data_IF_069476644468
#
_entry.id   IF_069476644468
#
_cell.length_a   1.000
_cell.length_b   1.000
_cell.length_c   1.000
_cell.angle_alpha   90.00
_cell.angle_beta   90.00
_cell.angle_gamma   90.00
#
_symmetry.space_group_name_H-M   'P 1'
#
loop_
_entity.id
_entity.type
_entity.pdbx_description
1 polymer ?
#
# COMPACT_ATOMS: atom_id res chain seq x y z
N UNK A 1 13.26 -4.38 20.59
CA UNK A 1 14.89 -3.99 21.57
C UNK A 1 15.27 -4.24 22.35
N UNK A 2 14.77 -5.56 22.64
CA UNK A 2 15.74 -6.37 23.65
C UNK A 2 16.48 -7.24 23.08
N UNK A 3 16.59 -7.64 22.00
CA UNK A 3 17.43 -7.94 21.09
C UNK A 3 18.74 -7.01 21.15
N UNK A 4 18.68 -5.99 20.09
CA UNK A 4 19.60 -5.20 20.00
C UNK A 4 20.48 -4.83 21.14
N UNK A 5 19.42 -4.46 22.69
CA UNK A 5 20.48 -4.17 23.71
C UNK A 5 21.19 -5.50 24.28
N UNK A 6 20.48 -6.50 24.26
CA UNK A 6 21.66 -7.54 24.70
C UNK A 6 22.65 -7.77 23.73
N UNK A 7 22.31 -7.68 22.28
CA UNK A 7 23.72 -7.74 21.54
C UNK A 7 25.01 -6.43 22.00
N UNK A 8 24.60 -5.62 21.96
CA UNK A 8 25.05 -4.57 22.51
C UNK A 8 25.57 -4.23 23.85
N UNK A 9 24.82 -4.78 24.73
CA UNK A 9 25.42 -4.73 26.16
C UNK A 9 24.96 -3.52 27.07
N UNK A 10 23.80 -3.14 26.32
CA UNK A 10 23.08 -1.58 26.94
C UNK A 10 21.59 -2.34 27.25
N UNK A 11 20.88 -1.31 28.10
CA UNK A 11 19.63 -1.26 28.22
C UNK A 11 18.70 -0.66 27.67
N UNK A 12 17.50 -1.59 27.13
CA UNK A 12 16.67 -1.34 26.47
C UNK A 12 16.22 0.70 26.03
N UNK A 13 16.02 1.31 27.96
CA UNK A 13 16.29 2.60 27.78
C UNK A 13 17.46 3.61 26.86
N UNK A 14 18.72 2.87 27.01
CA UNK A 14 19.70 2.91 26.00
C UNK A 14 19.60 3.30 24.79
N UNK A 15 18.89 2.27 23.72
CA UNK A 15 18.52 1.80 22.90
C UNK A 15 17.40 2.64 22.40
N UNK A 16 16.41 2.77 22.91
CA UNK A 16 15.01 3.95 23.29
C UNK A 16 15.61 5.59 23.05
N UNK A 17 16.49 5.75 23.32
CA UNK A 17 16.94 7.52 23.61
C UNK A 17 18.13 7.32 22.32
N UNK A 18 18.82 6.38 22.03
CA UNK A 18 19.55 6.25 20.43
C UNK A 18 19.03 6.09 19.57
N UNK A 19 17.94 5.94 19.13
CA UNK A 19 16.69 5.78 18.19
C UNK A 19 15.87 7.08 18.46
N UNK A 20 15.58 7.62 19.64
CA UNK A 20 15.29 8.72 19.50
C UNK A 20 16.20 10.33 19.17
N UNK A 21 17.05 9.91 19.39
CA UNK A 21 18.68 11.12 19.11
C UNK A 21 18.38 10.75 18.01
N UNK A 22 18.22 9.92 17.02
CA UNK A 22 18.55 9.52 15.73
C UNK A 22 17.01 10.17 14.37
N UNK A 23 15.97 10.15 15.35
CA UNK A 23 14.70 10.56 14.71
C UNK A 23 15.19 11.62 13.96
N UNK A 24 15.63 12.79 13.79
CA UNK A 24 15.66 13.93 13.08
C UNK A 24 16.75 13.34 11.94
N UNK A 25 17.57 12.35 11.32
CA UNK A 25 17.88 11.92 10.52
C UNK A 25 16.97 11.32 9.33
N UNK A 26 15.91 11.07 9.54
CA UNK A 26 15.21 10.41 8.98
C UNK A 26 14.02 11.56 8.01
N UNK A 27 14.07 12.94 8.39
CA UNK A 27 13.87 13.73 6.87
C UNK A 27 14.93 14.82 6.85
N UNK A 28 15.49 14.22 5.31
CA UNK A 28 16.85 14.88 4.67
C UNK A 28 16.45 16.46 4.50
N UNK A 29 14.98 16.12 3.68
CA UNK A 29 14.75 17.79 2.95
C UNK A 29 13.30 17.20 2.29
N UNK A 30 12.66 18.66 2.33
CA UNK A 30 11.32 19.18 1.59
C UNK A 30 11.43 19.28 0.51
N UNK A 31 12.47 19.44 -0.44
CA UNK A 31 13.02 20.01 -1.48
C UNK A 31 12.92 18.68 -2.71
N UNK A 32 12.99 17.31 -1.91
CA UNK A 32 13.42 16.61 -2.91
C UNK A 32 12.03 14.94 -2.56
N UNK A 33 11.50 14.98 -3.76
CA UNK A 33 10.56 13.69 -3.86
C UNK A 33 10.83 12.72 -5.07
N UNK A 34 11.08 12.01 -5.25
CA UNK A 34 11.58 10.75 -6.44
C UNK A 34 10.62 10.54 -7.47
N UNK A 35 10.68 10.67 -8.60
CA UNK A 35 10.15 10.88 -9.77
C UNK A 35 8.97 9.70 -9.91
N UNK A 36 9.45 8.73 -9.07
CA UNK A 36 8.40 7.62 -9.10
C UNK A 36 7.98 6.83 -7.74
N UNK A 37 7.02 7.61 -7.39
CA UNK A 37 6.57 6.43 -6.09
C UNK A 37 5.31 5.88 -6.21
N UNK A 38 5.29 4.93 -4.87
CA UNK A 38 4.43 3.74 -4.69
C UNK A 38 3.58 4.06 -3.29
N UNK A 39 2.76 4.15 -3.84
CA UNK A 39 1.63 3.83 -2.26
C UNK A 39 0.96 2.46 -2.22
N UNK A 40 0.88 2.05 -0.84
CA UNK A 40 0.44 0.61 0.02
C UNK A 40 0.10 1.49 0.80
N UNK A 41 -1.17 0.35 1.38
CA UNK A 41 -1.48 0.26 3.12
C UNK A 41 -0.63 -0.95 3.45
N UNK A 42 -0.07 -1.07 4.71
CA UNK A 42 -0.25 -2.13 5.87
C UNK A 42 -0.71 -2.37 7.05
N UNK A 43 -1.08 -3.55 7.93
CA UNK A 43 -1.62 -3.53 8.96
C UNK A 43 -0.61 -3.42 10.32
N UNK A 44 -0.38 -2.24 10.24
CA UNK A 44 0.24 -2.09 11.85
C UNK A 44 0.02 -2.31 13.37
N UNK A 45 0.66 -1.66 14.27
CA UNK A 45 0.50 -2.35 15.49
C UNK A 45 -1.36 -1.99 15.80
N UNK A 46 -2.18 -2.34 16.67
CA UNK A 46 -3.36 -2.33 17.14
C UNK A 46 -4.29 -2.41 16.00
N UNK A 47 -3.74 -3.60 14.66
CA UNK A 47 -4.73 -4.02 13.74
C UNK A 47 -5.04 -2.77 12.59
N UNK A 48 -4.74 -0.98 13.41
CA UNK A 48 -4.66 -0.01 12.50
C UNK A 48 -4.07 -0.29 10.86
N UNK A 49 -5.17 0.32 9.64
CA UNK A 49 -4.22 0.26 8.22
C UNK A 49 -3.07 1.14 8.44
N UNK A 50 -1.73 1.47 8.56
CA UNK A 50 -1.23 3.02 7.79
C UNK A 50 -0.66 2.87 6.73
N UNK A 51 -0.12 3.78 6.52
CA UNK A 51 0.24 4.63 4.81
C UNK A 51 1.58 3.76 4.84
N UNK A 52 1.98 3.35 3.68
CA UNK A 52 3.85 3.64 3.23
C UNK A 52 3.87 4.25 2.08
N UNK A 53 4.51 4.89 1.83
CA UNK A 53 5.30 5.34 0.61
C UNK A 53 6.54 4.84 0.13
N UNK A 54 7.09 4.53 -0.87
CA UNK A 54 8.00 3.68 -1.38
C UNK A 54 8.88 4.82 -3.06
N UNK A 55 9.66 4.88 -3.26
CA UNK A 55 10.62 5.25 -4.16
C UNK A 55 10.45 3.62 -4.94
N UNK A 56 9.86 4.13 -5.99
CA UNK A 56 9.26 3.47 -7.24
C UNK A 56 10.31 2.70 -7.50
N UNK A 57 11.89 3.32 -7.98
CA UNK A 57 12.78 2.92 -8.54
C UNK A 57 13.55 1.72 -8.08
N UNK A 58 14.04 2.01 -6.66
CA UNK A 58 15.04 1.41 -5.88
C UNK A 58 14.41 0.89 -4.56
N UNK A 59 12.86 0.95 -4.64
CA UNK A 59 12.27 0.43 -3.22
C UNK A 59 12.64 0.78 -2.15
N UNK A 60 12.97 2.14 -1.82
CA UNK A 60 13.69 2.47 -0.28
C UNK A 60 12.19 2.93 -0.01
N UNK A 61 11.86 3.11 1.89
CA UNK A 61 10.62 3.53 2.12
C UNK A 61 11.24 5.27 2.47
N UNK A 62 10.15 6.01 1.70
CA UNK A 62 10.39 7.34 1.61
C UNK A 62 9.37 8.04 2.60
N UNK A 63 8.19 7.26 2.89
CA UNK A 63 7.77 7.48 4.24
C UNK A 63 7.14 6.52 4.80
N UNK A 64 6.64 6.28 6.28
CA UNK A 64 5.40 5.71 6.72
C UNK A 64 4.41 6.82 7.75
N UNK A 65 3.20 6.28 7.35
CA UNK A 65 2.38 7.42 8.34
C UNK A 65 0.94 6.30 9.18
N UNK A 66 0.99 6.87 10.01
CA UNK A 66 0.37 5.92 11.56
C UNK A 66 -1.00 6.40 10.75
N UNK A 67 -1.50 6.59 9.79
CA UNK A 67 -2.92 6.79 9.17
C UNK A 67 -2.82 7.18 8.07
N UNK A 68 -3.89 5.98 7.16
CA UNK A 68 -4.29 6.21 5.65
C UNK A 68 -4.88 7.41 5.39
N UNK A 69 -5.75 8.52 5.81
CA UNK A 69 -6.56 9.40 5.74
C UNK A 69 -6.05 10.82 5.45
N UNK A 70 -7.14 11.36 4.37
CA UNK A 70 -6.52 12.25 3.23
C UNK A 70 -6.00 13.35 3.45
N UNK A 71 -6.77 14.10 4.77
CA UNK A 71 -6.11 15.08 6.08
C UNK A 71 -4.76 14.99 6.03
N UNK A 72 -4.61 13.77 6.31
CA UNK A 72 -3.38 13.83 6.99
C UNK A 72 -2.05 13.00 5.80
N UNK A 73 -2.65 12.78 4.93
CA UNK A 73 -1.29 12.71 3.65
C UNK A 73 -1.72 14.43 2.72
N UNK A 74 -2.48 14.61 3.06
CA UNK A 74 -2.33 16.19 1.92
C UNK A 74 -1.73 16.94 2.91
N UNK A 75 -1.79 16.68 4.42
CA UNK A 75 -0.82 17.58 5.25
C UNK A 75 0.62 17.70 5.60
N UNK A 76 1.18 16.51 4.71
CA UNK A 76 2.36 15.75 5.06
C UNK A 76 2.77 15.94 3.34
N UNK A 77 1.82 15.70 2.80
CA UNK A 77 2.66 16.11 1.29
C UNK A 77 2.71 17.70 0.69
N UNK A 78 1.95 18.29 1.51
CA UNK A 78 1.76 19.88 1.42
C UNK A 78 3.18 20.29 1.97
N UNK A 79 3.65 19.71 2.35
CA UNK A 79 4.95 20.63 3.35
C UNK A 79 6.19 20.77 2.00
N UNK A 80 6.53 19.62 1.01
CA UNK A 80 6.96 19.77 0.18
C UNK A 80 6.89 20.92 -1.31
N UNK A 81 8.02 21.54 -1.20
CA UNK A 81 7.98 22.12 -2.37
C UNK A 81 7.29 22.21 -3.98
N UNK A 82 6.49 23.06 -4.08
CA UNK A 82 5.80 22.86 -5.07
C UNK A 82 6.65 21.87 -6.58
N UNK A 83 8.29 22.73 -6.93
CA UNK A 83 8.99 21.97 -7.36
C UNK A 83 9.25 20.52 -7.09
N UNK A 84 9.10 20.38 -5.85
CA UNK A 84 9.97 18.94 -5.36
C UNK A 84 8.26 18.24 -5.59
N UNK A 85 7.01 18.54 -5.77
CA UNK A 85 6.07 18.11 -5.83
C UNK A 85 5.86 17.81 -7.78
N UNK A 86 6.12 18.40 -8.37
CA UNK A 86 6.05 18.80 -9.52
C UNK A 86 6.82 18.02 -10.32
N UNK A 87 7.84 17.32 -10.16
CA UNK A 87 8.97 16.78 -10.25
C UNK A 87 8.63 15.16 -10.20
N UNK A 88 7.32 14.91 -9.77
CA UNK A 88 6.85 12.91 -9.13
C UNK A 88 6.06 13.05 -10.54
N UNK A 89 6.28 12.05 -11.41
CA UNK A 89 6.46 12.15 -12.45
C UNK A 89 5.20 10.71 -13.16
N UNK A 90 5.72 9.72 -11.66
CA UNK A 90 4.42 8.65 -11.48
C UNK A 90 4.07 8.59 -10.40
N UNK A 91 2.92 7.89 -9.99
CA UNK A 91 2.27 7.41 -8.42
C UNK A 91 1.75 5.56 -8.90
N UNK A 92 2.41 5.30 -8.50
CA UNK A 92 1.87 3.76 -8.52
C UNK A 92 1.04 3.25 -7.16
N UNK A 93 -0.65 3.27 -7.47
CA UNK A 93 -1.71 2.98 -6.43
C UNK A 93 -2.03 1.60 -6.17
N UNK A 94 -2.98 1.70 -5.64
CA UNK A 94 -3.76 0.38 -5.43
C UNK A 94 -5.31 1.11 -5.90
N UNK A 95 -6.71 0.19 -6.25
CA UNK A 95 -7.22 0.97 -6.85
C UNK A 95 -8.22 1.75 -6.20
N UNK A 96 -7.97 2.01 -4.79
CA UNK A 96 -8.80 2.46 -3.75
C UNK A 96 -8.98 3.95 -4.54
N UNK A 97 -10.42 4.26 -5.04
CA UNK A 97 -10.64 5.62 -5.29
C UNK A 97 -9.79 7.03 -4.81
N UNK A 98 -9.89 6.70 -3.12
CA UNK A 98 -9.41 7.94 -2.32
C UNK A 98 -8.19 8.08 -2.89
N UNK A 99 -6.95 7.82 -3.13
CA UNK A 99 -5.95 8.23 -3.93
C UNK A 99 -5.83 8.89 -4.79
N UNK A 100 -6.75 8.26 -5.57
CA UNK A 100 -6.46 9.43 -6.75
C UNK A 100 -6.63 10.79 -6.75
N UNK A 101 -7.43 11.17 -5.82
CA UNK A 101 -7.86 12.82 -5.55
C UNK A 101 -6.49 13.35 -4.75
N UNK A 102 -6.07 12.64 -3.82
CA UNK A 102 -4.58 12.86 -3.00
C UNK A 102 -3.36 13.63 -4.10
N UNK A 103 -3.32 12.13 -5.09
CA UNK A 103 -2.74 12.12 -5.94
C UNK A 103 -2.31 13.71 -7.21
N UNK A 104 -3.59 14.24 -7.46
CA UNK A 104 -4.40 15.14 -8.21
C UNK A 104 -3.89 16.41 -7.54
N UNK A 105 -4.01 16.55 -6.14
CA UNK A 105 -3.83 17.48 -5.43
C UNK A 105 -2.62 17.99 -5.08
N UNK A 106 -1.74 16.80 -5.00
CA UNK A 106 -0.54 16.82 -4.59
C UNK A 106 1.00 16.83 -5.67
N UNK A 107 0.73 15.99 -6.48
CA UNK A 107 1.41 15.98 -7.65
C UNK A 107 0.58 16.21 -9.07
N UNK A 108 0.65 18.12 -9.33
CA UNK A 108 0.40 18.04 -10.68
C UNK A 108 0.98 17.36 -11.99
N UNK A 109 1.68 16.83 -11.97
CA UNK A 109 2.44 16.06 -13.21
C UNK A 109 2.19 14.79 -13.19
N UNK A 110 2.18 14.07 -11.96
CA UNK A 110 1.81 12.89 -12.26
C UNK A 110 0.98 11.97 -12.71
N UNK A 111 1.41 11.06 -13.35
CA UNK A 111 0.27 9.73 -13.77
C UNK A 111 -0.14 8.71 -13.16
N UNK A 112 -1.28 8.45 -12.57
CA UNK A 112 -1.82 7.08 -12.08
C UNK A 112 -1.41 5.93 -12.78
N UNK A 113 -0.60 5.15 -12.05
CA UNK A 113 -0.62 3.54 -12.64
C UNK A 113 -1.22 2.82 -11.34
N UNK A 114 -1.64 1.67 -11.88
CA UNK A 114 -2.27 0.71 -10.99
C UNK A 114 -1.75 -0.11 -11.19
N UNK A 115 -1.48 -0.52 -9.48
CA UNK A 115 -1.03 -1.80 -9.17
C UNK A 115 -1.69 -2.81 -9.45
N UNK A 116 -0.89 -3.76 -10.34
CA UNK A 116 -0.83 -4.79 -10.87
C UNK A 116 -1.16 -6.10 -9.80
N UNK A 117 -0.74 -5.85 -9.10
CA UNK A 117 -0.77 -7.42 -7.30
C UNK A 117 -2.32 -7.32 -7.45
N UNK A 118 -2.20 -6.06 -6.78
CA UNK A 118 -3.83 -5.57 -6.24
C UNK A 118 -4.98 -6.05 -7.07
N UNK A 119 -4.83 -5.91 -8.32
CA UNK A 119 -5.56 -5.94 -9.84
C UNK A 119 -6.28 -7.68 -9.78
N UNK A 120 -4.89 -8.20 -9.93
CA UNK A 120 -4.72 -9.55 -9.80
C UNK A 120 -5.94 -10.40 -8.82
N UNK A 121 -5.17 -9.55 -7.41
CA UNK A 121 -5.34 -10.22 -6.35
C UNK A 121 -6.77 -10.23 -6.33
N UNK A 122 -7.74 -9.27 -6.80
CA UNK A 122 -8.76 -8.12 -6.38
C UNK A 122 -9.80 -9.53 -7.51
N UNK A 123 -9.08 -10.19 -8.61
CA UNK A 123 -9.76 -10.97 -9.69
C UNK A 123 -10.19 -12.45 -9.32
N UNK A 124 -9.01 -12.71 -8.96
CA UNK A 124 -8.83 -14.17 -8.00
C UNK A 124 -9.64 -14.18 -6.64
N UNK A 125 -10.21 -13.43 -5.85
CA UNK A 125 -10.47 -13.36 -4.74
C UNK A 125 -12.37 -13.37 -5.24
N UNK A 126 -12.51 -12.61 -6.70
CA UNK A 126 -14.16 -12.46 -7.18
C UNK A 126 -13.96 -14.14 -7.87
N UNK A 127 -13.20 -14.45 -8.42
CA UNK A 127 -13.61 -15.63 -8.87
C UNK A 127 -14.08 -16.80 -7.87
N UNK A 128 -12.98 -16.81 -6.99
CA UNK A 128 -12.92 -17.75 -5.73
C UNK A 128 -14.34 -17.48 -5.31
N UNK A 129 -14.87 -16.53 -5.02
CA UNK A 129 -16.33 -16.01 -4.05
C UNK A 129 -17.03 -16.90 -5.08
N UNK A 130 -17.24 -16.90 -6.59
CA UNK A 130 -17.86 -17.22 -7.55
C UNK A 130 -18.33 -18.50 -7.06
N UNK A 131 -16.69 -19.31 -7.47
CA UNK A 131 -16.52 -20.71 -7.59
C UNK A 131 -17.54 -21.46 -6.14
N UNK A 132 -16.81 -20.86 -5.21
CA UNK A 132 -17.63 -21.28 -3.38
C UNK A 132 -19.16 -20.96 -3.68
N UNK A 133 -19.91 -20.05 -4.23
CA UNK A 133 -20.68 -19.57 -4.05
C UNK A 133 -22.00 -20.71 -5.35
N UNK A 134 -21.38 -21.09 -6.11
CA UNK A 134 -21.85 -22.17 -7.13
C UNK A 134 -21.86 -23.67 -6.66
N UNK A 135 -20.69 -23.94 -5.79
CA UNK A 135 -20.53 -25.10 -5.32
C UNK A 135 -21.65 -25.29 -3.85
N UNK A 136 -21.58 -24.18 -3.55
CA UNK A 136 -22.96 -24.48 -2.28
C UNK A 136 -24.42 -24.25 -2.52
N UNK A 137 -24.31 -24.12 -3.79
CA UNK A 137 -25.63 -23.88 -4.48
C UNK A 137 -26.51 -25.45 -5.10
N UNK A 138 -25.35 -25.80 -5.46
CA UNK A 138 -24.84 -27.12 -6.32
C UNK A 138 -24.91 -28.32 -5.36
N UNK A 139 -24.05 -28.25 -4.25
CA UNK A 139 -24.74 -29.00 -3.11
C UNK A 139 -25.85 -29.20 -1.71
N UNK A 140 -26.40 -27.93 -2.36
CA UNK A 140 -28.11 -28.12 -1.73
C UNK A 140 -29.20 -28.88 -2.75
N UNK A 141 -28.95 -29.15 -3.94
CA UNK A 141 -29.80 -29.97 -4.66
C UNK A 141 -29.21 -30.63 -5.68
N UNK A 142 -28.55 -31.89 -5.11
CA UNK A 142 -27.93 -32.90 -5.52
C UNK A 142 -28.07 -33.66 -6.90
N UNK A 143 -29.91 -33.32 -7.14
CA UNK A 143 -30.74 -33.89 -8.41
C UNK A 143 -29.98 -33.09 -9.44
N UNK A 144 -29.67 -31.52 -9.47
CA UNK A 144 -29.52 -31.12 -10.55
C UNK A 144 -28.48 -30.95 -11.32
N UNK A 145 -27.67 -31.92 -11.21
CA UNK A 145 -26.49 -32.34 -11.57
C UNK A 145 -26.60 -33.54 -12.95
N UNK A 146 -27.51 -33.19 -14.03
CA UNK A 146 -27.00 -33.80 -15.29
C UNK A 146 -25.72 -33.33 -15.87
N UNK A 147 -25.15 -34.62 -16.62
CA UNK A 147 -23.56 -33.91 -16.81
C UNK A 147 -24.01 -33.45 -18.44
N UNK A 148 -25.46 -33.29 -18.87
CA UNK A 148 -25.72 -32.63 -20.03
C UNK A 148 -25.71 -31.33 -20.43
N UNK A 149 -25.54 -30.34 -19.63
CA UNK A 149 -25.17 -28.61 -19.16
C UNK A 149 -24.30 -28.01 -19.30
N UNK A 150 -22.71 -28.61 -19.17
CA UNK A 150 -21.55 -28.10 -19.06
C UNK A 150 -21.72 -27.84 -21.30
N UNK A 151 -21.57 -26.44 -21.46
CA UNK A 151 -21.09 -26.21 -22.52
C UNK A 151 -19.65 -26.46 -22.97
N UNK A 152 -20.08 -27.46 -23.26
CA UNK A 152 -18.66 -28.44 -24.35
C UNK A 152 -18.61 -27.42 -25.41
N UNK A 153 -17.66 -26.69 -25.77
CA UNK A 153 -16.04 -27.03 -26.58
C UNK A 153 -15.75 -25.55 -26.97
N UNK A 154 -14.81 -25.13 -26.50
CA UNK A 154 -13.39 -24.81 -27.18
C UNK A 154 -12.21 -25.66 -27.63
N UNK A 155 -12.24 -26.43 -28.96
CA UNK A 155 -11.05 -26.75 -29.67
C UNK A 155 -10.53 -25.49 -30.09
#
# INVERSE_FOLDING_TARGET
MTSIARENNVSINTVQRVLGNCSHRFIDSYEYLPAHLAFDEFKGVDRQLHFICLDGDNHQVVQILRTRYKKTLLKYFGRFSPQARANVKTVTMYLNFYYQDIVRACFPNAQIVIDRFHMIQMLTRSFNSLRVQVMKTLIKDPDSISCSNLPGNYT
#
